data_IF_756836323062
#
_entry.id   IF_756836323062
#
_cell.length_a   1.000
_cell.length_b   1.000
_cell.length_c   1.000
_cell.angle_alpha   90.00
_cell.angle_beta   90.00
_cell.angle_gamma   90.00
#
_symmetry.space_group_name_H-M   'P 1'
#
loop_
_entity.id
_entity.type
_entity.pdbx_description
1 polymer ?
#
# COMPACT_ATOMS: atom_id res chain seq x y z
N UNK A 1 -17.53 -3.61 -11.80
CA UNK A 1 -17.82 -2.29 -11.47
C UNK A 1 -16.46 -1.16 -11.63
N UNK A 2 -16.06 -0.71 -12.82
CA UNK A 2 -15.40 0.36 -13.17
C UNK A 2 -15.71 1.60 -12.05
N UNK A 3 -15.19 2.40 -11.16
CA UNK A 3 -15.29 3.13 -10.17
C UNK A 3 -14.66 3.94 -11.13
N UNK A 4 -15.07 5.40 -11.71
CA UNK A 4 -14.22 5.94 -12.60
C UNK A 4 -14.37 7.14 -11.50
N UNK A 5 -12.57 7.16 -10.98
CA UNK A 5 -12.09 7.89 -10.37
C UNK A 5 -11.63 9.29 -10.85
N UNK A 6 -12.77 10.43 -9.96
CA UNK A 6 -12.95 11.62 -10.47
C UNK A 6 -11.22 12.57 -10.98
N UNK A 7 -10.06 12.02 -9.97
CA UNK A 7 -9.44 12.84 -10.41
C UNK A 7 -8.10 11.69 -10.92
N UNK A 8 -7.74 11.31 -12.13
CA UNK A 8 -6.10 10.33 -12.53
C UNK A 8 -5.00 10.54 -11.74
N UNK A 9 -4.93 11.94 -12.06
CA UNK A 9 -3.82 12.78 -11.52
C UNK A 9 -3.14 12.63 -10.47
N UNK A 10 -4.05 12.25 -9.05
CA UNK A 10 -3.50 12.40 -7.94
C UNK A 10 -4.15 10.79 -7.54
N UNK A 11 -5.41 10.41 -7.26
CA UNK A 11 -6.22 8.97 -7.22
C UNK A 11 -6.72 8.57 -8.52
N UNK A 12 -5.59 7.56 -8.75
CA UNK A 12 -5.40 6.41 -9.45
C UNK A 12 -4.95 6.01 -10.64
N UNK A 13 -4.72 5.93 -11.46
CA UNK A 13 -3.80 4.88 -12.53
C UNK A 13 -3.99 3.68 -11.91
N UNK A 14 -2.94 2.96 -13.45
CA UNK A 14 -3.01 1.96 -13.35
C UNK A 14 -2.14 0.81 -11.86
N UNK A 15 -1.32 1.73 -11.52
CA UNK A 15 -0.60 1.06 -10.28
C UNK A 15 -1.02 1.28 -8.21
N UNK A 16 -2.24 1.94 -9.21
CA UNK A 16 -3.70 1.47 -8.02
C UNK A 16 -4.90 1.62 -8.24
N UNK A 17 -4.81 0.31 -8.92
CA UNK A 17 -6.19 -0.08 -10.16
C UNK A 17 -6.87 -0.66 -8.49
N UNK A 18 -6.20 -1.23 -7.87
CA UNK A 18 -7.48 -1.74 -6.36
C UNK A 18 -6.35 -2.06 -5.34
N UNK A 19 -7.24 -1.17 -4.24
CA UNK A 19 -6.91 -1.33 -2.97
C UNK A 19 -7.55 -2.17 -2.07
N UNK A 20 -6.34 -3.06 -1.44
CA UNK A 20 -6.71 -3.93 -0.01
C UNK A 20 -6.59 -3.15 1.30
N UNK A 21 -7.08 -3.81 2.29
CA UNK A 21 -7.11 -3.08 3.52
C UNK A 21 -7.15 -4.70 4.48
N UNK A 22 -5.68 -4.90 5.14
CA UNK A 22 -6.06 -5.99 5.63
C UNK A 22 -7.13 -5.79 7.37
N UNK A 23 -8.08 -7.03 7.81
CA UNK A 23 -9.02 -6.65 8.39
C UNK A 23 -8.83 -6.51 9.91
N UNK A 24 -7.10 -7.52 10.20
CA UNK A 24 -6.47 -7.02 11.07
C UNK A 24 -6.30 -5.91 12.12
N UNK A 25 -5.67 -4.63 10.77
CA UNK A 25 -6.27 -3.68 11.38
C UNK A 25 -7.28 -2.35 11.88
N UNK A 26 -8.13 -3.11 12.04
CA UNK A 26 -9.60 -2.76 12.09
C UNK A 26 -9.50 -2.61 13.61
N UNK A 27 -9.20 -3.51 14.78
CA UNK A 27 -8.99 -3.91 15.84
C UNK A 27 -8.40 -2.75 15.94
N UNK A 28 -6.92 -2.46 15.95
CA UNK A 28 -6.37 -1.69 16.26
C UNK A 28 -6.93 -0.13 15.87
N UNK A 29 -7.74 0.15 14.80
CA UNK A 29 -8.38 1.54 15.05
C UNK A 29 -9.44 2.03 15.30
N UNK A 30 -10.44 0.56 15.88
CA UNK A 30 -11.70 0.53 16.80
C UNK A 30 -10.99 0.84 18.16
N UNK A 31 -9.38 0.60 18.78
CA UNK A 31 -8.85 1.45 20.30
C UNK A 31 -8.61 2.51 19.87
N UNK A 32 -7.97 3.22 18.67
CA UNK A 32 -7.60 4.32 18.32
C UNK A 32 -8.47 5.63 18.71
N UNK A 33 -9.70 5.13 18.09
CA UNK A 33 -11.31 5.66 17.52
C UNK A 33 -12.30 4.94 18.44
N UNK A 34 -12.38 4.89 19.54
CA UNK A 34 -13.41 4.24 20.49
C UNK A 34 -15.43 4.71 20.11
N UNK A 35 -15.24 5.79 19.73
CA UNK A 35 -16.54 6.66 19.81
C UNK A 35 -16.91 6.53 17.74
N UNK A 36 -16.10 6.11 17.16
CA UNK A 36 -16.44 5.57 16.00
C UNK A 36 -16.82 4.06 15.75
N UNK A 37 -17.87 4.43 14.88
CA UNK A 37 -18.42 2.91 14.06
C UNK A 37 -17.34 3.10 12.66
N UNK A 38 -16.61 2.09 13.01
CA UNK A 38 -15.60 1.88 12.03
C UNK A 38 -16.15 0.04 11.09
N UNK A 39 -17.06 0.61 10.09
CA UNK A 39 -17.81 -0.70 9.33
C UNK A 39 -16.27 -0.87 8.14
N UNK A 40 -16.13 -2.12 8.02
CA UNK A 40 -15.60 -2.42 7.16
C UNK A 40 -15.53 -1.71 5.21
N UNK A 41 -14.62 -1.23 4.60
CA UNK A 41 -14.40 0.06 3.86
C UNK A 41 -14.07 0.82 4.36
N UNK A 42 -14.19 1.35 5.46
CA UNK A 42 -13.87 2.80 6.27
C UNK A 42 -12.77 3.41 5.33
N UNK A 43 -11.68 2.39 5.43
CA UNK A 43 -10.55 3.35 4.49
C UNK A 43 -10.63 3.65 3.63
N UNK A 44 -11.56 3.22 2.53
CA UNK A 44 -11.97 3.57 1.28
C UNK A 44 -11.33 1.90 0.41
N UNK A 45 -11.25 1.04 0.60
CA UNK A 45 -10.62 -0.13 0.10
C UNK A 45 -11.50 -0.98 -0.43
N UNK A 46 -11.15 -1.79 -1.82
CA UNK A 46 -11.96 -2.69 -2.47
C UNK A 46 -11.63 -3.53 -1.99
N UNK A 47 -10.87 -4.00 -1.00
CA UNK A 47 -10.93 -5.62 -0.60
C UNK A 47 -10.46 -5.41 0.69
N UNK A 48 -11.68 -5.94 1.56
CA UNK A 48 -11.16 -5.70 3.29
C UNK A 48 -10.69 -7.56 3.27
N UNK A 49 -9.05 -8.02 3.74
CA UNK A 49 -8.38 -8.67 3.11
C UNK A 49 -7.76 -9.58 4.90
N UNK A 50 -7.53 -11.14 4.36
CA UNK A 50 -7.52 -11.50 6.04
C UNK A 50 -6.32 -11.90 5.35
N UNK A 51 -4.84 -12.27 6.46
CA UNK A 51 -3.49 -12.36 6.36
C UNK A 51 -3.06 -11.70 5.37
N UNK A 52 -3.10 -10.23 4.90
CA UNK A 52 -2.38 -10.04 3.54
C UNK A 52 -1.88 -8.87 4.12
N UNK A 53 -0.89 -9.13 5.12
CA UNK A 53 -0.37 -7.75 5.81
C UNK A 53 0.94 -7.16 5.09
N UNK A 54 1.43 -6.10 5.46
CA UNK A 54 2.66 -4.92 4.82
C UNK A 54 3.75 -5.55 4.99
N UNK A 55 4.12 -6.38 5.99
CA UNK A 55 5.35 -6.88 6.39
C UNK A 55 5.56 -8.48 5.25
N UNK A 56 4.56 -8.96 5.14
CA UNK A 56 4.49 -10.08 4.75
C UNK A 56 4.20 -10.19 2.94
N UNK A 57 4.10 -9.23 2.40
CA UNK A 57 3.81 -8.85 0.54
C UNK A 57 5.36 -7.87 0.35
N UNK A 58 5.87 -8.11 -0.47
CA UNK A 58 6.71 -7.94 -1.51
C UNK A 58 6.15 -6.76 -2.47
N UNK A 59 6.41 -5.66 -2.43
CA UNK A 59 6.28 -4.61 -3.68
C UNK A 59 7.09 -5.73 -5.26
N UNK A 60 5.74 -6.23 -6.25
CA UNK A 60 6.22 -6.62 -6.70
C UNK A 60 5.48 -8.36 -6.97
N UNK A 61 5.08 -8.47 -5.48
CA UNK A 61 4.31 -10.37 -5.56
C UNK A 61 3.54 -10.11 -6.32
N UNK A 62 3.02 -10.99 -7.19
CA UNK A 62 2.15 -11.81 -7.78
C UNK A 62 1.10 -11.90 -6.68
N UNK A 63 -0.50 -12.04 -7.37
CA UNK A 63 -1.22 -12.92 -6.24
C UNK A 63 -2.62 -12.90 -7.59
N UNK A 64 -2.70 -14.43 -7.18
CA UNK A 64 -3.90 -14.81 -7.83
C UNK A 64 -5.38 -14.96 -6.78
N UNK A 65 -6.87 -14.28 -7.06
CA UNK A 65 -7.97 -13.94 -6.05
C UNK A 65 -9.14 -14.12 -7.57
N UNK A 66 -9.72 -15.20 -7.05
CA UNK A 66 -10.88 -15.63 -7.82
C UNK A 66 -10.19 -16.38 -9.08
N UNK A 67 -10.55 -15.51 -10.37
CA UNK A 67 -9.82 -15.49 -11.75
C UNK A 67 -8.97 -14.45 -11.85
N UNK A 68 -9.17 -13.58 -11.24
CA UNK A 68 -7.94 -11.90 -11.46
C UNK A 68 -6.98 -12.20 -10.71
N UNK A 69 -5.69 -11.81 -11.64
CA UNK A 69 -4.46 -11.71 -11.10
C UNK A 69 -3.96 -10.50 -10.40
N UNK A 70 -3.49 -9.89 -10.13
CA UNK A 70 -2.58 -8.89 -9.46
C UNK A 70 -1.40 -8.88 -9.11
N UNK A 71 -0.53 -7.67 -9.25
CA UNK A 71 0.57 -7.43 -8.12
C UNK A 71 1.01 -6.40 -7.40
N UNK A 72 1.53 -6.36 -6.46
CA UNK A 72 1.26 -5.48 -5.48
C UNK A 72 2.21 -4.48 -5.83
N UNK A 73 2.28 -3.39 -5.53
CA UNK A 73 2.81 -2.00 -6.03
C UNK A 73 3.24 -0.93 -5.30
N UNK A 74 2.48 -0.76 -4.31
CA UNK A 74 2.92 0.43 -3.38
C UNK A 74 1.83 0.35 -1.86
N UNK A 75 2.26 0.82 -0.94
CA UNK A 75 1.68 1.57 0.33
C UNK A 75 0.38 2.32 -0.29
N UNK A 76 -0.57 2.41 -0.01
CA UNK A 76 -1.24 3.67 0.43
C UNK A 76 -1.05 4.89 1.05
N UNK A 77 -0.64 6.16 0.30
CA UNK A 77 -0.30 7.66 1.55
C UNK A 77 -1.51 8.32 1.23
N UNK A 78 -2.06 8.47 2.68
CA UNK A 78 -3.46 9.33 2.98
C UNK A 78 -3.32 10.26 2.66
N UNK A 79 -4.65 11.21 2.44
CA UNK A 79 -4.85 12.29 1.88
C UNK A 79 -6.72 12.81 2.55
N UNK A 80 -6.58 13.69 2.24
CA UNK A 80 -7.67 15.17 3.26
C UNK A 80 -8.82 13.91 3.21
N UNK A 81 -9.07 13.49 1.99
CA UNK A 81 -10.37 12.32 1.64
C UNK A 81 -10.71 11.25 2.93
N UNK A 82 -9.32 10.81 3.53
CA UNK A 82 -9.83 9.82 4.42
C UNK A 82 -9.90 10.97 5.90
N UNK A 83 -9.61 11.93 6.20
CA UNK A 83 -9.86 12.91 6.76
C UNK A 83 -11.72 13.28 6.99
N UNK A 84 -11.91 13.67 5.77
CA UNK A 84 -13.75 14.16 5.94
C UNK A 84 -14.10 12.60 5.97
N UNK A 85 -13.61 11.55 5.53
CA UNK A 85 -14.41 10.32 5.64
C UNK A 85 -14.78 9.94 7.03
N UNK A 86 -13.59 10.19 8.25
CA UNK A 86 -13.65 9.96 9.55
C UNK A 86 -14.23 11.06 10.08
N UNK A 87 -14.71 12.19 9.74
CA UNK A 87 -14.78 13.53 10.60
C UNK A 87 -14.23 14.42 11.16
N UNK A 88 -12.75 13.59 11.02
CA UNK A 88 -11.51 14.24 11.79
C UNK A 88 -9.90 14.07 11.03
N UNK A 89 -9.60 15.38 11.08
CA UNK A 89 -8.33 15.14 10.21
C UNK A 89 -6.85 15.25 10.44
N UNK A 90 -7.11 14.71 12.10
CA UNK A 90 -6.04 14.35 12.73
C UNK A 90 -5.78 12.30 12.33
N UNK A 91 -6.84 11.92 11.52
CA UNK A 91 -6.43 10.64 11.24
C UNK A 91 -5.54 10.53 10.41
N UNK A 92 -5.68 11.51 9.60
CA UNK A 92 -3.96 11.28 8.43
C UNK A 92 -2.85 11.01 8.89
N UNK A 93 -2.35 11.69 10.24
CA UNK A 93 -1.01 11.82 11.07
C UNK A 93 -1.33 10.61 11.32
N UNK A 94 -2.22 9.76 12.55
CA UNK A 94 -2.00 8.76 12.96
C UNK A 94 -2.12 7.38 12.12
N UNK A 95 -2.55 7.82 10.94
CA UNK A 95 -2.42 6.56 9.67
C UNK A 95 -1.25 6.67 9.03
N UNK A 96 -0.33 7.68 8.81
CA UNK A 96 1.04 7.52 8.45
C UNK A 96 1.74 7.15 10.10
N UNK A 97 1.58 7.45 10.83
CA UNK A 97 2.33 6.56 12.11
C UNK A 97 2.17 5.32 12.32
N UNK A 98 0.63 4.52 12.10
CA UNK A 98 0.74 3.57 12.88
C UNK A 98 1.43 2.59 11.78
N UNK A 99 2.11 3.01 10.57
CA UNK A 99 2.61 2.19 9.60
C UNK A 99 1.64 0.97 9.39
N UNK A 100 0.19 1.15 8.92
CA UNK A 100 -1.18 0.08 8.15
C UNK A 100 -1.12 0.96 7.16
N UNK A 101 -0.68 1.01 6.23
CA UNK A 101 -1.05 1.64 5.21
C UNK A 101 -2.37 0.92 4.07
N UNK A 102 -1.93 0.00 3.92
CA UNK A 102 -2.67 -1.09 3.49
C UNK A 102 -1.94 -1.24 1.85
N UNK A 103 -2.49 -1.96 0.66
CA UNK A 103 -1.37 -2.28 -0.20
C UNK A 103 -1.96 -1.53 -1.35
N UNK A 104 -1.99 -1.13 -2.69
CA UNK A 104 -2.33 -1.00 -3.61
C UNK A 104 -1.80 -2.48 -4.75
N UNK A 105 -2.57 -2.24 -5.97
CA UNK A 105 -2.01 -3.31 -6.55
C UNK A 105 -2.63 -2.90 -8.19
N UNK A 106 -2.30 -3.48 -8.92
CA UNK A 106 -2.09 -3.46 -10.47
C UNK A 106 -3.00 -4.59 -10.98
N UNK A 107 -3.74 -4.20 -11.57
CA UNK A 107 -3.99 -5.54 -12.65
C UNK A 107 -3.13 -6.09 -13.61
N UNK A 108 -3.14 -7.61 -13.20
CA UNK A 108 -2.04 -8.38 -14.96
C UNK A 108 -3.46 -8.84 -15.35
N UNK A 109 -4.32 -9.55 -14.83
CA UNK A 109 -5.37 -9.78 -15.54
C UNK A 109 -6.78 -9.49 -15.09
N UNK A 110 -7.76 -9.42 -15.36
CA UNK A 110 -9.08 -9.28 -15.36
C UNK A 110 -9.61 -10.65 -15.10
N UNK A 111 -10.95 -10.36 -13.70
CA UNK A 111 -11.18 -11.28 -13.58
C UNK A 111 -12.51 -11.34 -12.47
N UNK A 112 -12.98 -12.20 -12.10
CA UNK A 112 -14.61 -12.04 -11.00
C UNK A 112 -13.64 -12.64 -9.57
N UNK A 113 -13.81 -11.51 -8.91
CA UNK A 113 -13.38 -11.76 -7.16
C UNK A 113 -14.76 -11.88 -6.58
N UNK A 114 -14.87 -12.49 -5.19
CA UNK A 114 -16.14 -12.48 -4.89
C UNK A 114 -15.48 -12.87 -2.97
N UNK A 115 -16.27 -12.50 -1.76
CA UNK A 115 -16.08 -12.38 -0.90
C UNK A 115 -15.91 -14.23 -0.63
N UNK A 116 -14.79 -14.51 0.61
CA UNK A 116 -13.77 -15.90 0.79
C UNK A 116 -13.31 -16.20 -0.52
N UNK A 117 -12.84 -15.44 -1.42
CA UNK A 117 -11.95 -16.24 -2.32
C UNK A 117 -10.69 -16.18 -1.72
N UNK A 118 -10.04 -17.53 -2.05
CA UNK A 118 -8.78 -17.40 -1.46
C UNK A 118 -7.70 -16.28 -1.79
N UNK A 119 -6.77 -16.28 -1.25
CA UNK A 119 -5.69 -15.22 -2.29
C UNK A 119 -4.33 -16.15 -2.23
N UNK A 120 -4.12 -16.39 -3.18
CA UNK A 120 -2.51 -17.44 -3.63
C UNK A 120 -1.42 -16.56 -4.19
N UNK A 121 -0.44 -16.70 -3.37
CA UNK A 121 0.68 -15.79 -4.29
C UNK A 121 1.15 -16.77 -5.31
N UNK A 122 1.24 -16.32 -6.71
CA UNK A 122 1.98 -17.38 -8.03
C UNK A 122 3.33 -16.70 -8.13
N UNK A 123 4.07 -15.36 -7.13
CA UNK A 123 4.92 -14.88 -8.09
C UNK A 123 5.56 -14.10 -6.79
N UNK A 124 6.92 -14.46 -6.18
CA UNK A 124 7.64 -13.67 -5.17
C UNK A 124 8.18 -12.82 -5.98
N UNK A 125 8.44 -11.97 -5.70
CA UNK A 125 9.67 -10.73 -6.23
C UNK A 125 11.11 -10.83 -5.57
N UNK A 126 12.05 -11.21 -6.33
CA UNK A 126 13.31 -11.08 -6.05
C UNK A 126 14.26 -10.10 -5.10
N UNK A 127 13.58 -9.35 -5.40
CA UNK A 127 14.24 -7.99 -4.58
C UNK A 127 14.02 -8.09 -2.99
N UNK A 128 13.12 -8.71 -2.44
CA UNK A 128 12.42 -9.01 -1.47
C UNK A 128 12.49 -7.52 -0.53
N UNK A 129 11.46 -6.81 -0.94
CA UNK A 129 11.56 -5.46 -0.50
C UNK A 129 10.08 -5.61 -0.09
N UNK A 130 9.50 -5.42 1.45
CA UNK A 130 8.35 -5.28 1.52
C UNK A 130 7.43 -4.16 1.72
N UNK A 131 5.91 -3.66 1.15
CA UNK A 131 4.94 -2.75 1.55
C UNK A 131 5.77 -2.15 2.75
N UNK A 132 5.78 -2.68 3.83
CA UNK A 132 6.37 -1.90 5.58
C UNK A 132 7.59 -1.40 5.39
N UNK A 133 8.45 -2.34 4.52
CA UNK A 133 10.01 -1.57 4.00
C UNK A 133 10.05 -0.11 3.34
N UNK A 134 8.83 0.52 2.27
CA UNK A 134 8.49 1.26 1.68
C UNK A 134 8.10 2.24 2.26
N UNK A 135 7.33 2.23 3.08
CA UNK A 135 6.72 2.96 4.24
C UNK A 135 7.81 3.06 5.20
N UNK A 136 8.27 2.59 5.31
CA UNK A 136 9.74 2.74 6.51
C UNK A 136 10.55 3.73 6.06
N UNK A 137 10.82 3.15 4.48
CA UNK A 137 12.10 3.87 3.98
C UNK A 137 11.79 5.66 3.76
N UNK A 138 10.17 5.31 3.38
CA UNK A 138 9.34 7.35 3.32
C UNK A 138 9.26 7.82 4.14
N UNK A 139 9.40 7.45 5.33
CA UNK A 139 9.16 8.31 6.75
C UNK A 139 10.47 8.44 7.67
N UNK A 140 11.43 7.62 6.96
CA UNK A 140 12.85 7.68 8.31
C UNK A 140 13.57 8.59 7.67
N UNK A 141 13.79 9.47 8.54
CA UNK A 141 15.21 10.32 7.95
C UNK A 141 16.40 9.92 7.59
N UNK A 142 16.74 10.69 6.72
CA UNK A 142 18.16 9.62 5.84
C UNK A 142 19.16 9.14 6.94
N UNK A 143 18.73 7.83 6.92
CA UNK A 143 19.60 6.77 7.72
C UNK A 143 20.40 5.78 6.70
N UNK A 144 21.75 5.84 6.54
CA UNK A 144 22.52 5.51 5.98
C UNK A 144 22.79 3.86 5.82
N UNK A 145 21.83 2.99 6.89
CA UNK A 145 21.64 1.57 6.88
C UNK A 145 20.77 1.33 5.65
N UNK A 146 19.47 1.97 5.16
CA UNK A 146 18.33 2.08 4.38
C UNK A 146 19.36 2.11 2.95
N UNK A 147 20.49 2.33 2.46
CA UNK A 147 20.41 2.45 1.06
C UNK A 147 20.69 1.38 0.43
N UNK A 148 21.10 -0.24 1.05
CA UNK A 148 20.69 -1.09 0.38
C UNK A 148 19.41 -1.43 0.00
N UNK A 149 18.31 -1.12 1.09
CA UNK A 149 16.98 -1.72 1.00
C UNK A 149 16.37 -0.29 -0.43
N UNK A 150 16.93 0.89 -0.16
CA UNK A 150 16.07 2.04 -1.58
C UNK A 150 17.18 1.15 -2.64
N UNK A 151 18.03 0.68 -2.77
CA UNK A 151 19.25 -0.06 -3.84
C UNK A 151 18.04 -1.06 -4.38
N UNK A 152 17.63 -1.97 -3.55
CA UNK A 152 16.47 -2.63 -4.14
C UNK A 152 15.19 -2.43 -4.50
N UNK A 153 14.62 -1.47 -3.81
CA UNK A 153 13.67 -0.86 -4.20
C UNK A 153 13.59 -0.48 -5.31
N UNK A 154 14.33 0.23 -6.03
CA UNK A 154 14.87 1.19 -7.23
C UNK A 154 14.89 0.08 -8.22
N UNK A 155 15.04 -1.28 -7.97
CA UNK A 155 15.48 -2.10 -9.01
C UNK A 155 13.99 -2.96 -8.91
N UNK A 156 13.07 -2.94 -8.56
CA UNK A 156 11.44 -3.19 -8.80
C UNK A 156 11.19 -2.91 -9.83
N UNK A 157 10.40 -3.57 -10.69
CA UNK A 157 9.71 -2.82 -12.20
C UNK A 157 8.50 -2.75 -11.84
N UNK A 158 7.59 -2.99 -10.83
CA UNK A 158 6.34 -2.94 -10.73
C UNK A 158 5.97 -1.82 -9.30
N UNK A 159 7.27 -0.93 -9.07
CA UNK A 159 7.20 -0.22 -8.27
C UNK A 159 7.24 1.48 -8.74
N UNK A 160 5.98 2.23 -8.87
CA UNK A 160 6.23 3.51 -9.37
C UNK A 160 7.19 4.14 -9.26
N UNK A 161 7.08 4.78 -10.77
CA UNK A 161 8.39 5.55 -10.86
C UNK A 161 8.83 6.67 -9.97
N UNK A 162 7.58 7.51 -9.08
CA UNK A 162 7.49 8.48 -8.52
C UNK A 162 8.37 7.91 -7.07
N UNK A 163 8.12 6.64 -6.62
CA UNK A 163 8.62 6.01 -5.74
C UNK A 163 10.63 5.96 -5.71
N UNK A 164 10.22 5.41 -7.47
CA UNK A 164 11.92 4.74 -7.74
C UNK A 164 12.57 6.15 -7.67
N UNK A 165 12.35 7.40 -8.01
CA UNK A 165 12.56 9.13 -8.24
C UNK A 165 13.32 9.31 -6.32
N UNK A 166 12.59 9.10 -5.52
CA UNK A 166 12.53 9.73 -4.02
C UNK A 166 13.56 8.77 -3.90
N UNK A 167 13.43 7.56 -3.82
CA UNK A 167 14.54 6.70 -3.31
C UNK A 167 15.76 6.67 -3.98
N UNK A 168 15.88 7.31 -5.36
CA UNK A 168 17.16 7.83 -6.14
C UNK A 168 17.96 9.04 -5.19
N UNK A 169 16.66 9.64 -5.15
CA UNK A 169 17.52 11.26 -4.53
C UNK A 169 18.01 11.01 -3.31
N UNK A 170 16.93 10.13 -2.12
CA UNK A 170 17.72 10.02 -0.74
C UNK A 170 19.63 9.66 -1.03
N UNK A 171 19.28 8.38 -1.75
CA UNK A 171 20.69 7.74 -1.65
C UNK A 171 21.72 8.55 -2.47
N UNK A 172 21.25 9.37 -3.26
CA UNK A 172 22.45 10.57 -3.75
C UNK A 172 22.78 11.03 -2.26
N UNK A 173 21.69 11.79 -1.73
CA UNK A 173 21.69 12.93 -0.29
C UNK A 173 22.77 12.19 0.49
N UNK A 174 22.65 10.97 0.42
CA UNK A 174 23.28 10.15 1.64
C UNK A 174 24.74 9.76 1.41
N UNK A 175 24.80 9.82 0.29
CA UNK A 175 26.33 9.14 -0.24
C UNK A 175 27.28 10.95 0.05
N UNK A 176 26.49 12.05 -0.37
CA UNK A 176 27.23 13.64 -0.22
C UNK A 176 27.38 14.12 0.98
N UNK A 177 27.29 12.91 1.99
CA UNK A 177 27.17 13.37 3.37
C UNK A 177 28.40 12.61 4.13
#
# INVERSE_FOLDING_TARGET
>A
MYKRQADLTVHGGIDKAVYSYPAEHYDYWRNQFPNLDLALGMFGENFTTEGLLEDAVNVGDQFQIGSAKLVATQPRMPCYKLGVRFGRMDVIRRFMASGRPGIYFKILQEGEVETGNKIKIIRRDKNNVTVKDIVYLYIARNNIDNIETMRRAIKIKDLPEGWRYEFQQKIEQLKNK
#
